data_IF_488175196951
#
_entry.id   IF_488175196951
#
_cell.length_a   1.000
_cell.length_b   1.000
_cell.length_c   1.000
_cell.angle_alpha   90.00
_cell.angle_beta   90.00
_cell.angle_gamma   90.00
#
_symmetry.space_group_name_H-M   'P 1'
#
loop_
_entity.id
_entity.type
_entity.pdbx_description
1 polymer ?
#
# COMPACT_ATOMS: atom_id res chain seq x y z
N UNK A 1 -15.19 -2.75 -14.60
CA UNK A 1 -14.14 -2.37 -13.64
C UNK A 1 -13.25 -1.68 -14.37
N UNK A 2 -13.15 -0.55 -13.36
CA UNK A 2 -12.51 0.69 -13.14
C UNK A 2 -11.26 0.29 -14.10
N UNK A 3 -10.44 0.88 -15.22
CA UNK A 3 -9.05 0.52 -15.75
C UNK A 3 -7.97 1.63 -14.95
N UNK A 4 -7.84 1.60 -14.21
CA UNK A 4 -6.65 2.25 -13.45
C UNK A 4 -5.58 2.50 -13.88
N UNK A 5 -5.34 0.99 -14.38
CA UNK A 5 -3.54 1.12 -15.28
C UNK A 5 -3.87 2.22 -16.69
N UNK A 6 -5.07 2.67 -16.85
CA UNK A 6 -5.11 3.35 -18.12
C UNK A 6 -4.96 4.76 -17.86
N UNK A 7 -5.19 5.12 -16.25
CA UNK A 7 -4.90 6.51 -15.65
C UNK A 7 -3.42 6.02 -15.80
N UNK A 8 -2.78 8.03 -16.00
CA UNK A 8 -1.39 7.97 -16.06
C UNK A 8 -1.38 8.64 -14.30
N UNK A 9 -1.61 8.26 -13.45
CA UNK A 9 -1.50 8.36 -11.73
C UNK A 9 -0.42 9.16 -11.82
N UNK A 10 0.58 8.54 -12.19
CA UNK A 10 2.26 9.12 -11.36
C UNK A 10 2.19 10.46 -11.87
N UNK A 11 1.94 11.50 -13.51
CA UNK A 11 1.52 12.37 -14.24
C UNK A 11 0.83 13.60 -13.29
N UNK A 12 -0.21 12.92 -13.43
CA UNK A 12 -1.22 13.78 -12.48
C UNK A 12 -1.08 14.04 -10.92
N UNK A 13 -0.59 13.22 -10.14
CA UNK A 13 0.33 13.59 -9.10
C UNK A 13 1.69 14.46 -9.17
N UNK A 14 2.49 13.80 -9.90
CA UNK A 14 3.78 15.07 -10.14
C UNK A 14 3.12 16.67 -10.78
N UNK A 15 2.06 16.41 -11.47
CA UNK A 15 1.68 18.02 -11.25
C UNK A 15 1.26 18.80 -10.71
N UNK A 16 0.40 18.14 -9.50
CA UNK A 16 -0.19 18.46 -8.59
C UNK A 16 0.85 18.95 -7.59
N UNK A 17 1.98 17.84 -7.39
CA UNK A 17 3.10 18.11 -6.41
C UNK A 17 4.13 19.27 -7.04
N UNK A 18 3.97 19.64 -8.66
CA UNK A 18 4.40 20.62 -8.96
C UNK A 18 3.98 22.16 -8.85
N UNK A 19 3.24 21.82 -8.98
CA UNK A 19 1.50 23.46 -8.58
C UNK A 19 2.09 23.65 -6.98
N UNK A 20 2.25 22.54 -6.12
CA UNK A 20 2.17 22.54 -4.42
C UNK A 20 3.60 23.66 -4.21
N UNK A 21 4.70 22.93 -4.55
CA UNK A 21 6.21 23.17 -4.12
C UNK A 21 6.31 24.36 -5.11
N UNK A 22 5.89 25.08 -6.35
CA UNK A 22 6.07 26.55 -7.02
C UNK A 22 5.52 27.10 -5.85
N UNK A 23 4.36 27.03 -5.69
CA UNK A 23 3.36 28.11 -4.56
C UNK A 23 4.10 28.27 -3.46
N UNK A 24 4.94 27.02 -3.24
CA UNK A 24 5.69 27.67 -2.07
C UNK A 24 7.41 28.32 -2.52
N UNK A 25 8.05 28.51 -3.80
CA UNK A 25 8.93 28.99 -3.95
C UNK A 25 9.78 27.74 -4.19
N UNK A 26 9.46 26.37 -3.88
CA UNK A 26 10.65 25.23 -3.77
C UNK A 26 10.46 24.70 -5.24
N UNK A 27 11.95 24.90 -6.28
CA UNK A 27 12.12 24.65 -6.64
C UNK A 27 12.72 22.97 -6.79
N UNK A 28 11.88 21.97 -7.45
CA UNK A 28 12.81 20.74 -7.62
C UNK A 28 12.33 19.83 -8.80
N UNK A 29 13.16 19.21 -8.86
CA UNK A 29 13.00 18.07 -9.99
C UNK A 29 12.38 16.83 -9.53
N UNK A 30 11.33 16.33 -10.15
CA UNK A 30 10.32 15.51 -10.09
C UNK A 30 10.24 13.87 -11.27
N UNK A 31 11.01 12.99 -11.38
CA UNK A 31 10.75 12.19 -12.10
C UNK A 31 10.05 11.09 -11.88
N UNK A 32 9.10 10.71 -12.87
CA UNK A 32 8.13 10.16 -12.54
C UNK A 32 8.56 7.91 -12.54
N UNK A 33 8.25 7.34 -11.97
CA UNK A 33 9.04 5.75 -12.70
C UNK A 33 7.58 4.59 -12.29
N UNK A 34 7.22 4.41 -13.08
CA UNK A 34 6.44 3.26 -12.81
C UNK A 34 6.59 2.20 -13.10
N UNK A 35 6.39 1.28 -12.14
CA UNK A 35 6.76 -0.30 -11.54
C UNK A 35 5.81 -1.09 -11.54
N UNK A 36 5.73 -1.76 -12.44
CA UNK A 36 4.63 -3.09 -12.46
C UNK A 36 4.23 -3.99 -13.64
N UNK A 37 5.40 -3.82 -14.56
CA UNK A 37 5.58 -4.90 -15.64
C UNK A 37 6.27 -5.65 -15.40
N UNK A 38 7.51 -5.04 -15.14
CA UNK A 38 8.76 -5.51 -14.84
C UNK A 38 8.85 -6.77 -13.29
N UNK A 39 8.24 -6.12 -12.29
CA UNK A 39 7.82 -6.92 -11.36
C UNK A 39 6.84 -7.86 -11.22
N UNK A 40 6.15 -8.02 -12.26
CA UNK A 40 5.08 -9.00 -12.41
C UNK A 40 5.51 -9.96 -13.34
N UNK A 41 6.76 -9.74 -14.67
CA UNK A 41 7.34 -10.42 -15.56
C UNK A 41 8.98 -11.09 -14.88
N UNK A 42 9.35 -10.67 -13.98
CA UNK A 42 10.48 -10.84 -13.07
C UNK A 42 10.17 -12.73 -12.77
N UNK A 43 11.16 -13.37 -12.96
CA UNK A 43 11.14 -14.50 -12.70
C UNK A 43 10.65 -15.20 -10.88
N UNK A 44 10.20 -16.17 -10.66
CA UNK A 44 9.93 -16.20 -9.33
C UNK A 44 11.23 -16.29 -8.65
N UNK A 45 11.14 -15.97 -7.43
CA UNK A 45 12.18 -16.20 -6.36
C UNK A 45 11.83 -17.70 -5.71
N UNK A 46 13.00 -17.96 -4.90
CA UNK A 46 12.99 -19.29 -4.57
C UNK A 46 11.70 -19.89 -3.54
N UNK A 47 11.29 -18.71 -2.82
CA UNK A 47 9.86 -18.91 -1.88
C UNK A 47 8.59 -19.02 -2.68
N UNK A 48 8.66 -18.19 -3.56
CA UNK A 48 7.53 -17.66 -4.86
C UNK A 48 7.47 -19.65 -5.31
N UNK A 49 8.68 -20.05 -5.72
CA UNK A 49 8.61 -21.62 -6.64
C UNK A 49 8.46 -22.71 -5.81
N UNK A 50 9.06 -22.28 -4.42
CA UNK A 50 8.32 -23.71 -3.42
C UNK A 50 7.05 -23.52 -2.79
N UNK A 51 6.57 -22.33 -2.55
CA UNK A 51 4.96 -22.12 -2.43
C UNK A 51 4.05 -22.39 -3.25
N UNK A 52 4.59 -21.58 -4.96
CA UNK A 52 3.40 -22.04 -5.33
C UNK A 52 3.27 -23.76 -5.90
N UNK A 53 4.66 -24.44 -5.95
CA UNK A 53 4.71 -25.81 -5.98
C UNK A 53 3.80 -26.61 -4.83
N UNK A 54 3.92 -26.20 -4.17
CA UNK A 54 3.10 -26.68 -2.38
C UNK A 54 1.44 -26.55 -2.35
N UNK A 55 1.17 -25.31 -3.44
CA UNK A 55 -0.41 -25.15 -3.05
C UNK A 55 -0.79 -26.01 -4.66
N UNK A 56 0.12 -25.97 -5.53
CA UNK A 56 -0.40 -27.49 -6.48
C UNK A 56 -0.59 -28.65 -6.67
N UNK A 57 0.43 -28.86 -5.27
CA UNK A 57 0.51 -30.13 -4.66
C UNK A 57 -0.83 -30.51 -3.66
N UNK A 58 -1.18 -29.62 -2.97
CA UNK A 58 -2.36 -29.18 -2.07
C UNK A 58 -3.56 -29.15 -2.70
N UNK A 59 -4.05 -28.42 -3.77
CA UNK A 59 -4.77 -28.74 -4.79
C UNK A 59 -5.01 -30.06 -5.68
N UNK A 60 -4.13 -31.02 -5.84
CA UNK A 60 -4.22 -32.71 -6.12
C UNK A 60 -4.63 -32.63 -5.44
N UNK A 61 -4.26 -33.11 -4.29
CA UNK A 61 -4.16 -34.08 -3.36
C UNK A 61 -6.03 -33.14 -3.13
N UNK A 62 -6.64 -32.32 -2.83
CA UNK A 62 -8.19 -31.63 -2.17
C UNK A 62 -8.44 -32.21 -3.38
N UNK A 63 -8.70 -32.11 -4.46
CA UNK A 63 -9.51 -32.98 -5.62
C UNK A 63 -9.86 -34.65 -6.11
N UNK A 64 -8.40 -34.84 -5.32
CA UNK A 64 -8.39 -36.47 -5.77
C UNK A 64 -8.89 -36.94 -4.50
N UNK A 65 -9.05 -36.04 -3.19
CA UNK A 65 -9.94 -36.94 -2.42
C UNK A 65 -11.06 -36.34 -2.58
N UNK A 66 -11.92 -35.48 -3.52
CA UNK A 66 -13.19 -35.25 -3.34
C UNK A 66 -13.44 -34.15 -3.25
N UNK A 67 -13.20 -32.95 -2.95
CA UNK A 67 -13.04 -31.83 -3.05
C UNK A 67 -13.26 -30.90 -4.20
N UNK A 68 -14.17 -30.06 -3.68
CA UNK A 68 -14.70 -29.07 -5.17
C UNK A 68 -14.77 -27.61 -4.24
N UNK A 69 -15.04 -26.65 -5.14
CA UNK A 69 -15.45 -24.93 -4.60
C UNK A 69 -14.57 -24.65 -3.66
N UNK A 70 -13.24 -24.99 -3.49
CA UNK A 70 -12.16 -23.97 -2.69
C UNK A 70 -11.22 -23.35 -2.89
N UNK A 71 -10.56 -22.34 -2.65
CA UNK A 71 -9.13 -21.70 -2.56
C UNK A 71 -8.40 -22.41 -1.81
N UNK A 72 -7.75 -23.25 -2.63
CA UNK A 72 -5.74 -24.01 -1.77
C UNK A 72 -5.26 -22.70 -0.97
N UNK A 73 -5.37 -22.88 0.47
CA UNK A 73 -4.17 -21.73 1.20
C UNK A 73 -3.25 -23.02 2.02
N UNK A 74 -2.40 -22.07 1.85
CA UNK A 74 -1.30 -22.21 3.30
C UNK A 74 -1.28 -21.62 4.28
N UNK A 75 -1.41 -22.34 5.79
CA UNK A 75 -1.88 -21.56 7.19
C UNK A 75 -0.80 -22.28 7.95
N UNK A 76 0.17 -21.49 8.47
CA UNK A 76 0.83 -22.43 9.69
C UNK A 76 1.61 -23.79 9.00
N UNK A 77 2.01 -23.28 7.71
CA UNK A 77 2.56 -24.77 7.47
C UNK A 77 1.43 -26.05 7.24
N UNK A 78 0.48 -25.76 7.18
CA UNK A 78 -0.25 -26.74 6.55
C UNK A 78 -1.66 -26.42 5.38
N UNK A 79 -1.98 -27.50 4.39
CA UNK A 79 -2.91 -26.36 3.75
C UNK A 79 -4.07 -26.86 4.16
N UNK A 80 -4.63 -25.37 3.79
CA UNK A 80 -6.07 -25.55 4.37
C UNK A 80 -7.24 -24.65 3.16
N UNK A 81 -8.16 -25.92 3.03
CA UNK A 81 -8.99 -25.20 1.81
C UNK A 81 -10.04 -24.26 2.39
N UNK A 82 -10.07 -23.28 2.03
CA UNK A 82 -10.97 -22.21 1.83
C UNK A 82 -12.53 -22.19 0.99
N UNK A 83 -13.40 -22.56 1.23
CA UNK A 83 -14.81 -23.07 0.28
C UNK A 83 -15.27 -21.64 -0.12
N UNK A 84 -15.29 -21.20 -1.45
CA UNK A 84 -15.57 -20.44 -1.60
C UNK A 84 -16.92 -18.99 -1.43
N UNK A 85 -17.54 -20.15 -0.51
CA UNK A 85 -19.01 -19.58 -0.28
C UNK A 85 -18.36 -18.84 0.81
N UNK A 86 -17.12 -18.43 1.99
CA UNK A 86 -16.79 -18.15 2.68
C UNK A 86 -15.69 -16.50 2.45
N UNK A 87 -16.07 -16.74 1.17
CA UNK A 87 -15.00 -15.39 0.39
C UNK A 87 -15.71 -14.62 -0.63
N UNK A 88 -16.36 -15.22 -1.43
CA UNK A 88 -17.67 -14.73 -1.98
C UNK A 88 -18.15 -13.97 -1.11
N UNK A 89 -18.59 -12.55 -1.43
CA UNK A 89 -19.68 -12.05 -1.12
C UNK A 89 -20.86 -12.71 -1.83
N UNK A 90 -22.36 -13.11 -1.20
CA UNK A 90 -23.30 -13.63 -2.15
C UNK A 90 -24.19 -12.61 -2.89
N UNK A 91 -23.88 -10.84 -2.48
CA UNK A 91 -24.65 -10.24 -3.07
C UNK A 91 -23.84 -9.71 -4.53
N UNK A 92 -22.85 -9.05 -4.01
CA UNK A 92 -21.92 -8.86 -5.22
C UNK A 92 -21.40 -9.70 -6.38
N UNK A 93 -21.37 -11.13 -5.70
CA UNK A 93 -20.75 -12.12 -6.60
C UNK A 93 -19.06 -12.28 -6.49
N UNK A 94 -18.31 -11.22 -6.05
CA UNK A 94 -17.20 -11.04 -5.94
C UNK A 94 -16.13 -11.57 -4.53
N UNK A 95 -15.00 -11.86 -5.00
CA UNK A 95 -14.57 -12.07 -4.10
C UNK A 95 -14.25 -10.86 -2.89
N UNK A 96 -14.43 -11.06 -1.16
CA UNK A 96 -14.08 -9.80 -0.64
C UNK A 96 -12.49 -9.28 -0.70
N UNK A 97 -12.50 -7.78 -0.69
CA UNK A 97 -10.98 -7.27 -0.86
C UNK A 97 -10.21 -6.97 0.24
N UNK A 98 -9.58 -7.86 0.25
CA UNK A 98 -8.67 -7.82 1.77
C UNK A 98 -8.13 -6.51 1.96
N UNK A 99 -8.17 -5.85 2.85
CA UNK A 99 -7.66 -4.53 2.96
C UNK A 99 -6.53 -4.37 3.91
N UNK A 100 -5.42 -3.43 3.87
CA UNK A 100 -4.62 -3.77 4.77
C UNK A 100 -5.01 -2.96 6.19
N UNK A 101 -4.20 -3.99 6.70
CA UNK A 101 -4.90 -4.29 8.36
C UNK A 101 -3.76 -2.93 9.35
N UNK A 102 -4.31 -1.85 9.15
CA UNK A 102 -3.87 -0.33 10.11
C UNK A 102 -3.51 -0.89 10.94
N UNK A 103 -3.63 -2.00 12.19
CA UNK A 103 -3.89 -2.57 13.30
C UNK A 103 -2.85 -3.39 13.84
N UNK A 104 -2.07 -4.35 12.26
CA UNK A 104 -1.40 -4.61 12.82
C UNK A 104 0.07 -4.11 13.34
N UNK A 105 0.66 -5.55 13.83
CA UNK A 105 2.16 -5.16 14.44
C UNK A 105 3.23 -4.46 12.98
N UNK A 106 2.92 -5.44 11.53
CA UNK A 106 3.94 -5.07 11.21
C UNK A 106 3.26 -3.80 10.26
N UNK A 107 2.52 -3.38 10.10
CA UNK A 107 1.92 -2.18 9.97
C UNK A 107 2.38 -0.56 10.48
N UNK A 108 1.87 -0.89 12.15
CA UNK A 108 2.72 0.22 12.95
C UNK A 108 4.23 -0.10 12.70
N UNK A 109 4.74 -1.15 13.22
CA UNK A 109 6.59 -0.82 12.39
C UNK A 109 6.89 -0.51 10.92
N UNK A 110 6.19 -0.28 10.11
CA UNK A 110 6.46 0.04 8.51
C UNK A 110 6.41 1.56 8.83
N UNK A 111 5.05 1.71 9.60
CA UNK A 111 4.52 3.47 9.47
C UNK A 111 5.67 3.93 10.68
N UNK A 112 6.19 3.20 11.18
CA UNK A 112 7.54 4.72 12.17
C UNK A 112 8.69 4.24 11.51
N UNK A 113 8.85 4.17 10.55
CA UNK A 113 9.59 3.86 9.66
C UNK A 113 9.83 4.58 8.47
N UNK A 114 9.05 5.32 8.84
CA UNK A 114 8.30 6.31 7.01
C UNK A 114 9.17 7.40 7.66
N UNK A 115 9.53 8.22 6.76
CA UNK A 115 9.90 9.93 6.96
C UNK A 115 8.80 10.24 6.44
N UNK A 116 8.19 11.15 7.46
CA UNK A 116 6.42 11.22 7.29
C UNK A 116 6.45 12.61 8.89
N UNK A 117 5.64 13.66 8.69
CA UNK A 117 5.20 14.31 9.80
C UNK A 117 4.07 13.95 10.91
N UNK A 118 4.18 14.00 11.63
CA UNK A 118 3.72 13.46 13.35
C UNK A 118 3.25 14.40 13.99
N UNK A 119 2.16 14.01 14.86
CA UNK A 119 1.55 15.25 15.47
C UNK A 119 2.98 15.87 16.60
N UNK A 120 4.26 15.40 16.55
CA UNK A 120 5.45 15.70 17.88
C UNK A 120 6.08 17.02 16.86
N UNK A 121 5.80 16.85 15.78
CA UNK A 121 6.68 17.84 15.17
C UNK A 121 5.88 18.89 14.78
N UNK A 122 4.74 19.16 14.94
CA UNK A 122 3.96 20.63 15.30
C UNK A 122 3.59 20.98 16.73
N UNK A 123 4.89 20.35 17.57
CA UNK A 123 4.78 20.67 19.20
C UNK A 123 5.80 21.94 19.15
N UNK A 124 5.23 23.42 19.75
CA UNK A 124 5.82 24.48 19.70
C UNK A 124 7.82 24.22 19.93
N UNK A 125 8.16 24.92 19.19
CA UNK A 125 9.94 24.81 19.38
C UNK A 125 10.95 25.08 18.03
N UNK A 126 12.31 24.84 18.36
CA UNK A 126 12.81 25.13 17.18
C UNK A 126 12.83 24.12 15.93
N UNK A 127 12.79 23.03 16.05
CA UNK A 127 12.20 21.78 15.41
C UNK A 127 11.27 21.86 14.27
N UNK A 128 9.90 22.82 14.82
CA UNK A 128 8.36 23.07 14.45
C UNK A 128 8.96 24.34 13.18
N UNK A 129 9.51 25.04 13.66
CA UNK A 129 10.37 26.30 13.15
C UNK A 129 10.97 25.97 12.03
N UNK A 130 12.28 25.19 12.40
CA UNK A 130 12.70 24.92 10.69
C UNK A 130 11.79 23.96 10.05
N UNK A 131 10.79 23.45 10.42
CA UNK A 131 10.06 22.70 9.42
C UNK A 131 9.38 23.58 8.56
N UNK A 132 8.66 24.64 9.28
CA UNK A 132 8.25 25.86 8.57
C UNK A 132 9.22 26.76 7.62
N UNK A 133 10.00 27.04 8.34
CA UNK A 133 11.28 27.53 7.27
C UNK A 133 11.71 26.64 5.95
N UNK A 134 11.75 25.58 5.92
CA UNK A 134 11.76 24.42 5.11
C UNK A 134 10.99 24.65 3.90
N UNK A 135 9.59 24.97 4.83
CA UNK A 135 8.65 25.03 3.53
C UNK A 135 7.91 26.34 2.90
N UNK A 136 9.37 26.93 3.33
CA UNK A 136 9.38 28.62 2.84
C UNK A 136 7.53 29.19 3.32
N UNK A 137 7.10 29.14 4.97
CA UNK A 137 5.92 29.42 5.71
C UNK A 137 6.64 30.03 6.52
N UNK A 138 5.67 31.35 7.36
CA UNK A 138 5.36 30.98 8.80
C UNK A 138 4.95 29.54 9.10
N UNK A 139 5.19 29.57 11.20
CA UNK A 139 4.72 28.59 11.71
C UNK A 139 3.36 28.17 11.52
N UNK A 140 2.14 29.33 11.50
CA UNK A 140 0.71 29.23 11.55
C UNK A 140 0.32 28.92 10.27
N UNK A 141 0.92 29.22 9.27
CA UNK A 141 0.50 28.77 7.53
C UNK A 141 0.95 27.23 7.75
N UNK A 142 2.32 27.08 7.84
CA UNK A 142 2.75 25.49 8.19
C UNK A 142 1.67 24.67 8.69
N UNK A 143 1.08 25.23 10.38
CA UNK A 143 0.25 24.31 11.03
C UNK A 143 -0.95 24.38 9.48
N UNK A 144 -1.44 25.31 9.60
CA UNK A 144 -2.46 25.07 8.80
C UNK A 144 -2.81 24.06 7.54
N UNK A 145 -1.63 24.26 6.80
CA UNK A 145 -1.62 23.56 5.64
C UNK A 145 -1.17 21.97 5.94
N UNK A 146 -0.19 21.68 7.01
CA UNK A 146 0.01 20.38 6.81
C UNK A 146 -0.36 19.92 8.46
N UNK A 147 -0.85 20.12 9.60
CA UNK A 147 -1.33 19.53 10.72
C UNK A 147 -2.11 18.23 10.25
N UNK A 148 -3.48 18.43 9.69
CA UNK A 148 -4.25 17.15 9.66
C UNK A 148 -3.50 16.41 8.54
N UNK A 149 -2.41 16.01 8.18
CA UNK A 149 -2.29 15.04 7.59
C UNK A 149 -1.55 14.04 8.78
N UNK A 150 -1.51 14.44 9.91
CA UNK A 150 -1.00 13.59 11.34
C UNK A 150 -2.73 13.39 11.88
N UNK A 151 -3.87 13.73 11.34
CA UNK A 151 -5.34 12.70 11.68
C UNK A 151 -5.41 11.50 10.91
N UNK A 152 -4.86 10.41 12.26
CA UNK A 152 -5.32 8.80 11.51
C UNK A 152 -5.35 8.61 12.54
#
# INVERSE_FOLDING_TARGET
HIRYAEINFSDVLKKELLVKLSGMGLKMTINNKEVGYEVRCAPPNAFDIEYTRNLGYGAFEFLRDGGTNALITIQNNQIVPIPFDQIIDPDTKKTRIRMVNTQSIQYRIARQYMIRLEKKDFNPGIEFERLAVAAKMSPDEFRKQFQYVTDY
#
